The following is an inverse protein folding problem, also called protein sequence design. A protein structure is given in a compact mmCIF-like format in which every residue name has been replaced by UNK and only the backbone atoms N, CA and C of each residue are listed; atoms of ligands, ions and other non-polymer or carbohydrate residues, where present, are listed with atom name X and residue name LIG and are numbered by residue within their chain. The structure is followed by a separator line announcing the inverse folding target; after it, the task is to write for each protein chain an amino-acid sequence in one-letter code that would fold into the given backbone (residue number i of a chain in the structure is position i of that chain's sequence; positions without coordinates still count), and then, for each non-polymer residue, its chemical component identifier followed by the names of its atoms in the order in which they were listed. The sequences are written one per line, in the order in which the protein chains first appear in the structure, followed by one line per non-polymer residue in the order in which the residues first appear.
data_IF_405787719374
#
_entry.id   IF_405787719374
#
_cell.length_a   1.000
_cell.length_b   1.000
_cell.length_c   1.000
_cell.angle_alpha   90.00
_cell.angle_beta   90.00
_cell.angle_gamma   90.00
#
_symmetry.space_group_name_H-M   'P 1'
#
loop_
_entity.id
_entity.type
_entity.pdbx_description
1 polymer ?
#
# COMPACT_ATOMS: atom_id res chain seq x y z
N UNK A 1 -27.97 -10.10 15.44
CA UNK A 1 -27.74 -10.77 14.17
C UNK A 1 -26.36 -10.35 13.86
N UNK A 2 -24.81 -10.35 14.23
CA UNK A 2 -23.80 -10.31 13.66
C UNK A 2 -23.60 -10.82 12.21
N UNK A 3 -23.57 -9.68 11.38
CA UNK A 3 -23.10 -10.74 10.32
C UNK A 3 -21.79 -11.29 9.65
N UNK A 4 -21.82 -12.93 9.78
CA UNK A 4 -20.33 -13.54 9.78
C UNK A 4 -19.92 -13.61 8.63
N UNK A 5 -19.80 -12.48 7.67
CA UNK A 5 -19.61 -12.01 5.90
C UNK A 5 -18.36 -11.16 6.30
N UNK A 6 -17.41 -11.32 5.34
CA UNK A 6 -15.99 -10.80 5.30
C UNK A 6 -14.36 -10.28 5.85
N UNK A 7 -14.51 -11.41 6.60
CA UNK A 7 -12.81 -11.62 7.06
C UNK A 7 -11.89 -12.27 6.20
N UNK A 8 -12.36 -12.38 4.73
CA UNK A 8 -11.83 -13.10 3.34
C UNK A 8 -11.40 -11.84 2.26
N UNK A 9 -12.27 -11.02 2.58
CA UNK A 9 -12.29 -10.24 1.53
C UNK A 9 -11.00 -9.79 0.73
N UNK A 10 -10.72 -8.81 1.85
CA UNK A 10 -8.98 -8.22 1.66
C UNK A 10 -8.52 -9.53 1.05
N UNK A 11 -7.96 -10.50 2.15
CA UNK A 11 -6.69 -11.84 1.51
C UNK A 11 -7.29 -12.21 0.15
N UNK A 12 -8.71 -12.40 -0.37
CA UNK A 12 -8.86 -12.65 -1.62
C UNK A 12 -7.97 -11.39 -2.59
N UNK A 13 -8.57 -10.01 -2.47
CA UNK A 13 -8.37 -8.85 -3.17
C UNK A 13 -6.64 -9.17 -3.32
N UNK A 14 -5.82 -9.38 -2.25
CA UNK A 14 -4.35 -9.38 -2.22
C UNK A 14 -4.18 -10.86 -2.90
N UNK A 15 -4.70 -11.98 -3.00
CA UNK A 15 -4.19 -13.49 -3.81
C UNK A 15 -4.64 -13.02 -5.15
N UNK A 16 -5.58 -11.98 -5.47
CA UNK A 16 -5.87 -11.73 -6.63
C UNK A 16 -4.68 -11.07 -7.63
N UNK A 17 -4.20 -9.63 -6.84
CA UNK A 17 -3.35 -9.04 -7.43
C UNK A 17 -1.91 -9.73 -7.10
N UNK A 18 -1.66 -10.85 -6.89
CA UNK A 18 -0.23 -11.57 -6.72
C UNK A 18 -0.24 -12.29 -8.15
N UNK A 19 -1.69 -12.71 -8.89
CA UNK A 19 -1.80 -13.48 -10.00
C UNK A 19 -1.78 -12.44 -11.71
N UNK A 20 -2.35 -11.12 -11.43
CA UNK A 20 -2.41 -10.53 -12.52
C UNK A 20 -2.36 -8.94 -12.59
N UNK A 21 -1.45 -8.11 -12.81
CA UNK A 21 -1.34 -6.87 -12.97
C UNK A 21 -2.38 -6.22 -13.39
N UNK A 22 -2.77 -6.45 -14.48
CA UNK A 22 -4.03 -6.07 -15.61
C UNK A 22 -5.57 -6.22 -14.42
N UNK A 23 -5.81 -7.11 -13.73
CA UNK A 23 -6.58 -6.85 -12.49
C UNK A 23 -6.75 -5.43 -11.43
N UNK A 24 -5.24 -5.12 -11.36
CA UNK A 24 -4.93 -3.69 -10.38
C UNK A 24 -5.99 -2.72 -10.55
N UNK A 25 -6.56 -2.23 -11.79
CA UNK A 25 -7.30 -1.40 -11.28
C UNK A 25 -8.60 -2.01 -10.58
N UNK A 26 -9.49 -2.65 -10.76
CA UNK A 26 -10.92 -3.16 -10.71
C UNK A 26 -10.52 -3.54 -9.32
N UNK A 27 -9.50 -4.19 -8.88
CA UNK A 27 -8.98 -4.94 -7.34
C UNK A 27 -8.84 -3.01 -6.72
N UNK A 28 -8.07 -2.15 -6.88
CA UNK A 28 -8.29 -0.85 -6.21
C UNK A 28 -9.68 -0.32 -5.86
N UNK A 29 -10.91 -0.92 -7.29
CA UNK A 29 -11.73 -0.39 -6.39
C UNK A 29 -12.62 -1.04 -5.81
N UNK A 30 -12.24 -2.68 -5.57
CA UNK A 30 -13.12 -3.42 -4.93
C UNK A 30 -12.26 -3.30 -3.27
N UNK A 31 -10.78 -3.24 -3.44
CA UNK A 31 -10.20 -2.63 -2.34
C UNK A 31 -10.75 -1.34 -1.32
N UNK A 32 -10.94 -0.37 -2.02
CA UNK A 32 -11.73 0.74 -1.41
C UNK A 32 -12.99 1.06 -1.22
N UNK A 33 -13.94 -0.59 -1.84
CA UNK A 33 -15.32 -0.48 -1.43
C UNK A 33 -15.30 -0.73 0.11
N UNK A 34 -14.30 -1.90 0.43
CA UNK A 34 -13.80 -2.55 1.87
C UNK A 34 -13.59 -1.46 2.56
N UNK A 35 -12.55 -0.95 2.09
CA UNK A 35 -12.15 0.68 2.59
C UNK A 35 -13.22 1.45 3.17
N UNK A 36 -13.69 1.88 2.52
CA UNK A 36 -15.37 3.03 2.82
C UNK A 36 -16.23 2.17 3.64
N UNK A 37 -16.43 0.88 3.57
CA UNK A 37 -17.67 0.07 4.45
C UNK A 37 -16.81 -0.64 6.08
N UNK A 38 -15.51 -0.23 6.18
CA UNK A 38 -14.91 -0.42 7.34
C UNK A 38 -14.64 0.52 7.73
N UNK A 39 -14.46 0.53 9.21
CA UNK A 39 -13.43 1.43 10.37
C UNK A 39 -12.33 1.19 9.98
N UNK A 40 -11.71 2.49 9.74
CA UNK A 40 -10.57 2.75 9.42
C UNK A 40 -9.56 2.36 10.46
N UNK A 41 -9.13 1.87 11.46
CA UNK A 41 -8.49 1.32 12.15
C UNK A 41 -8.58 -0.45 12.02
N UNK A 42 -9.56 -0.52 12.16
CA UNK A 42 -9.76 -2.63 11.48
C UNK A 42 -9.43 -2.28 10.26
N UNK A 43 -9.90 -1.89 8.99
CA UNK A 43 -9.20 -1.75 7.78
C UNK A 43 -7.92 -1.78 7.97
N UNK A 44 -6.82 -1.11 8.37
CA UNK A 44 -5.48 -0.54 8.41
C UNK A 44 -5.13 -2.18 8.86
N UNK A 45 -5.19 -2.37 10.26
CA UNK A 45 -5.17 -3.87 10.68
C UNK A 45 -4.86 -5.00 9.96
N UNK A 46 -6.29 -5.17 9.56
CA UNK A 46 -5.96 -6.13 8.47
C UNK A 46 -4.78 -6.22 6.96
N UNK A 47 -5.23 -4.85 6.51
CA UNK A 47 -4.29 -4.46 5.34
C UNK A 47 -3.02 -4.11 5.39
N UNK A 48 -2.12 -4.11 7.07
CA UNK A 48 -0.86 -3.73 7.26
C UNK A 48 -0.16 -5.01 7.49
N UNK A 49 -1.06 -6.08 8.17
CA UNK A 49 -0.66 -7.72 7.94
C UNK A 49 -0.57 -8.21 6.60
N UNK A 50 -1.60 -8.22 6.10
CA UNK A 50 -1.47 -8.57 4.64
C UNK A 50 0.21 -8.23 3.90
N UNK A 51 0.11 -6.57 3.97
CA UNK A 51 1.26 -5.82 3.69
C UNK A 51 2.83 -6.41 4.06
N UNK A 52 2.97 -7.21 5.20
CA UNK A 52 3.73 -7.44 5.99
C UNK A 52 4.45 -8.83 5.36
N UNK A 53 3.84 -9.42 4.72
CA UNK A 53 4.24 -10.49 4.19
C UNK A 53 5.00 -10.75 3.06
N UNK A 54 4.40 -9.02 2.08
CA UNK A 54 5.01 -8.74 0.90
C UNK A 54 6.27 -7.19 1.27
N UNK A 55 6.34 -6.73 1.80
CA UNK A 55 7.24 -5.73 2.20
C UNK A 55 8.12 -6.34 3.33
N UNK A 56 8.35 -6.87 4.11
CA UNK A 56 9.41 -7.77 4.92
C UNK A 56 10.69 -8.94 4.35
N UNK A 57 9.46 -9.41 3.54
CA UNK A 57 10.11 -10.77 2.87
C UNK A 57 11.65 -10.12 1.70
N UNK A 58 12.64 -10.97 1.99
CA UNK A 58 13.71 -10.35 0.95
C UNK A 58 13.94 -11.23 -0.44
N UNK A 59 12.80 -11.95 -0.48
CA UNK A 59 13.17 -13.07 -1.59
C UNK A 59 12.14 -12.24 -2.76
N UNK A 60 13.02 -11.50 -4.01
CA UNK A 60 12.09 -10.97 -5.51
C UNK A 60 11.50 -11.72 -6.25
N UNK A 61 10.42 -12.49 -5.65
CA UNK A 61 9.58 -12.56 -6.17
C UNK A 61 8.53 -12.21 -7.39
N UNK A 62 8.35 -12.35 -8.82
CA UNK A 62 6.76 -11.86 -9.21
C UNK A 62 5.70 -11.22 -8.24
N UNK A 63 5.64 -12.33 -7.78
CA UNK A 63 4.15 -12.22 -6.65
C UNK A 63 4.40 -11.32 -6.09
N UNK A 64 5.50 -10.95 -5.35
CA UNK A 64 5.74 -9.96 -4.24
C UNK A 64 5.58 -8.86 -5.15
N UNK A 65 7.04 -8.42 -5.64
CA UNK A 65 6.44 -7.23 -6.98
C UNK A 65 5.23 -6.51 -7.43
N UNK A 66 4.48 -7.85 -8.12
CA UNK A 66 3.18 -7.38 -8.11
C UNK A 66 2.35 -6.75 -7.14
N UNK A 67 2.30 -7.60 -5.83
CA UNK A 67 1.40 -7.33 -4.67
C UNK A 67 2.20 -5.48 -4.12
N UNK A 68 3.88 -5.18 -4.12
CA UNK A 68 4.55 -3.89 -4.08
C UNK A 68 3.40 -3.09 -4.39
N UNK A 69 3.79 -3.12 -6.22
CA UNK A 69 2.78 -2.15 -7.07
C UNK A 69 1.19 -1.86 -7.06
N UNK A 70 0.39 -3.13 -6.50
CA UNK A 70 -0.84 -3.30 -5.60
C UNK A 70 -0.88 -1.90 -4.96
N UNK A 71 -0.33 -2.44 -3.79
CA UNK A 71 -0.31 -1.62 -2.30
C UNK A 71 0.00 -0.29 -2.59
N UNK A 72 0.70 -0.27 -3.27
CA UNK A 72 1.38 1.27 -3.92
C UNK A 72 -0.06 2.42 -4.56
N UNK A 73 -0.24 1.27 -5.73
CA UNK A 73 -1.10 2.02 -6.71
C UNK A 73 -2.87 2.26 -5.46
N UNK A 74 -2.81 1.33 -4.37
CA UNK A 74 -4.34 1.65 -3.95
C UNK A 74 -3.98 2.68 -2.96
N UNK A 75 -2.68 2.75 -2.09
CA UNK A 75 -2.80 4.01 -1.36
C UNK A 75 -2.77 5.05 -2.20
N UNK A 76 -2.04 5.75 -3.05
CA UNK A 76 -2.77 6.41 -3.43
C UNK A 76 -4.18 6.82 -4.65
N UNK A 77 -4.82 5.76 -4.89
CA UNK A 77 -5.99 5.35 -5.70
C UNK A 77 -6.72 6.05 -4.42
N UNK A 78 -6.61 5.59 -3.27
CA UNK A 78 -7.09 6.28 -1.99
C UNK A 78 -6.92 7.93 -1.52
N UNK A 79 -5.58 8.20 -2.27
CA UNK A 79 -5.94 9.66 -2.29
C UNK A 79 -6.66 10.75 -3.30
N UNK A 80 -6.73 10.18 -4.03
CA UNK A 80 -7.40 10.70 -5.15
C UNK A 80 -8.95 11.57 -4.70
N UNK A 81 -8.76 12.74 -4.75
CA UNK A 81 -10.05 13.12 -4.26
C UNK A 81 -11.73 12.97 -6.14
N UNK A 82 -12.43 12.79 -5.72
CA UNK A 82 -13.36 12.30 -6.73
C UNK A 82 -13.70 13.48 -7.46
N UNK A 83 -13.09 14.45 -7.32
CA UNK A 83 -13.11 15.90 -8.29
C UNK A 83 -11.90 16.13 -9.06
N UNK A 84 -11.87 15.44 -10.22
CA UNK A 84 -10.45 14.94 -11.46
C UNK A 84 -10.02 16.67 -11.62
N UNK A 85 -9.77 17.39 -10.92
CA UNK A 85 -9.15 18.53 -11.17
C UNK A 85 -8.23 18.98 -10.13
N UNK A 86 -8.61 18.67 -8.91
CA UNK A 86 -7.63 19.22 -7.85
C UNK A 86 -6.10 18.28 -7.26
N UNK A 87 -5.03 18.59 -7.35
CA UNK A 87 -3.81 17.98 -6.95
C UNK A 87 -4.00 17.42 -5.78
N UNK A 88 -3.65 15.42 -6.14
CA UNK A 88 -3.85 15.46 -5.28
C UNK A 88 -3.73 15.10 -3.84
N UNK A 89 -3.91 15.34 -3.01
CA UNK A 89 -2.98 16.36 -1.70
C UNK A 89 -2.59 14.90 -0.40
N UNK A 90 -1.76 14.43 -1.31
CA UNK A 90 -0.93 13.17 -0.77
C UNK A 90 -0.38 13.33 0.69
N UNK A 91 -0.81 14.08 1.44
CA UNK A 91 -0.09 14.87 2.57
C UNK A 91 -1.73 14.69 3.53
N UNK A 92 -2.63 14.75 3.10
CA UNK A 92 -4.17 14.25 3.57
C UNK A 92 -4.34 13.25 3.24
N UNK A 93 -3.59 12.07 2.48
CA UNK A 93 -4.07 10.93 2.67
C UNK A 93 -3.23 10.01 4.08
N UNK A 94 -4.03 9.54 5.14
CA UNK A 94 -3.98 8.80 6.14
C UNK A 94 -3.75 7.34 6.15
N UNK A 95 -4.18 6.79 4.55
CA UNK A 95 -3.56 5.44 4.82
C UNK A 95 -2.17 5.58 4.01
N UNK A 96 -1.94 6.62 3.32
CA UNK A 96 -0.34 6.52 2.52
C UNK A 96 0.80 6.97 3.66
N UNK A 97 0.49 7.96 4.51
CA UNK A 97 1.34 8.42 5.48
C UNK A 97 1.06 6.93 6.82
N UNK A 98 0.23 6.35 7.21
CA UNK A 98 0.22 5.06 7.85
C UNK A 98 1.37 4.01 7.17
N UNK A 99 0.98 3.99 5.89
CA UNK A 99 1.84 2.78 5.13
C UNK A 99 3.11 3.35 5.17
N UNK A 100 3.72 4.72 4.93
CA UNK A 100 4.82 5.30 5.11
C UNK A 100 5.76 4.55 7.03
N UNK A 101 4.82 5.44 7.74
CA UNK A 101 5.36 5.19 8.82
C UNK A 101 5.60 3.56 8.96
N UNK A 102 4.75 2.77 8.54
CA UNK A 102 4.62 1.17 8.31
C UNK A 102 6.21 0.79 7.75
N UNK A 103 6.27 1.05 6.37
CA UNK A 103 7.92 1.01 5.69
C UNK A 103 8.68 1.43 6.64
N UNK A 104 8.51 2.53 7.42
CA UNK A 104 10.14 3.00 7.98
C UNK A 104 10.02 1.88 9.25
N UNK A 105 9.45 1.74 10.16
CA UNK A 105 8.94 0.87 11.26
C UNK A 105 9.38 -0.78 11.05
N UNK A 106 9.39 -1.22 9.95
CA UNK A 106 9.71 -2.35 9.27
C UNK A 106 11.04 -2.35 9.19
N UNK A 107 12.01 -1.28 8.22
CA UNK A 107 13.07 -1.30 7.80
C UNK A 107 13.86 -0.90 8.84
N UNK A 108 13.35 -0.05 10.27
CA UNK A 108 14.76 0.06 10.93
C UNK A 108 14.54 -0.74 12.35
N UNK A 109 13.82 -2.11 12.03
CA UNK A 109 13.76 -3.45 12.72
C UNK A 109 15.22 -4.75 11.83
N UNK A 110 14.78 -3.99 10.61
CA UNK A 110 15.71 -5.15 9.53
C UNK A 110 16.98 -4.46 8.98
N UNK A 111 17.68 -3.81 9.09
CA UNK A 111 19.06 -2.49 9.60
C UNK A 111 19.98 -3.45 8.24
N UNK A 112 20.07 -3.99 7.28
CA UNK A 112 20.60 -4.21 6.26
C UNK A 112 19.60 -4.06 5.12
N UNK A 113 19.66 -3.51 4.15
CA UNK A 113 19.35 -3.94 2.25
C UNK A 113 17.35 -3.08 2.15
N UNK A 114 17.06 -2.35 2.99
CA UNK A 114 15.86 -2.08 2.32
C UNK A 114 15.43 -0.45 2.34
N UNK A 115 16.65 0.33 2.08
CA UNK A 115 16.28 1.71 1.56
C UNK A 115 15.52 1.54 0.27
N UNK A 116 16.15 0.74 -0.95
CA UNK A 116 16.02 0.68 -2.47
C UNK A 116 14.63 0.31 -2.72
N UNK A 117 13.94 -0.54 -2.06
CA UNK A 117 12.15 -0.52 -2.67
C UNK A 117 11.44 0.08 -2.07
N UNK A 118 11.46 0.93 -0.46
CA UNK A 118 10.19 1.88 -0.32
C UNK A 118 10.95 3.32 -1.09
N UNK A 119 11.87 3.87 -1.57
CA UNK A 119 12.69 4.50 -2.55
C UNK A 119 11.76 4.23 -4.16
N UNK A 120 11.97 3.57 -4.51
CA UNK A 120 12.06 3.23 -5.53
C UNK A 120 9.84 3.31 -6.06
N UNK A 121 9.30 2.03 -4.99
CA UNK A 121 7.84 2.53 -4.82
C UNK A 121 7.56 4.20 -4.69
N UNK A 122 8.41 5.28 -3.83
CA UNK A 122 7.48 6.30 -4.08
C UNK A 122 8.42 6.99 -5.03
N UNK A 123 9.50 6.96 -5.75
CA UNK A 123 10.15 8.26 -6.80
C UNK A 123 9.32 7.59 -7.94
N UNK A 124 8.33 6.92 -8.32
CA UNK A 124 7.70 6.72 -9.55
C UNK A 124 6.62 7.39 -9.49
N UNK A 125 6.11 8.12 -8.30
CA UNK A 125 5.04 9.02 -7.81
C UNK A 125 5.38 10.63 -8.81
N UNK A 126 4.16 10.70 -9.84
CA UNK A 126 4.48 11.80 -10.78
C UNK A 126 4.82 13.19 -10.53
N UNK A 127 4.24 13.24 -9.23
CA UNK A 127 4.33 14.37 -8.69
C UNK A 127 5.24 15.22 -6.96
N UNK A 128 6.39 14.29 -7.14
CA UNK A 128 7.06 14.40 -5.62
C UNK A 128 8.45 14.49 -5.49
N UNK A 129 9.22 15.44 -5.95
CA UNK A 129 10.57 16.12 -5.54
C UNK A 129 10.97 15.33 -3.90
N UNK A 130 10.73 14.21 -3.27
CA UNK A 130 11.32 13.93 -2.01
C UNK A 130 12.68 14.19 -2.36
N UNK A 131 13.26 15.11 -2.01
CA UNK A 131 14.90 15.45 -1.80
C UNK A 131 14.99 14.50 -0.20
N UNK A 132 15.10 13.40 0.15
CA UNK A 132 15.79 12.89 1.43
C UNK A 132 17.06 12.85 1.23
N UNK A 133 18.04 13.44 1.44
CA UNK A 133 19.43 13.22 1.81
C UNK A 133 19.96 12.61 2.46
N UNK A 134 21.06 11.79 2.07
CA UNK A 134 21.63 10.50 2.45
C UNK A 134 22.50 10.72 3.83
N UNK A 135 22.01 10.88 4.65
CA UNK A 135 22.70 10.76 6.08
C UNK A 135 23.48 9.61 6.00
N UNK A 136 24.88 10.59 5.57
CA UNK A 136 26.30 10.04 5.63
C UNK A 136 26.22 9.00 6.77
N UNK A 137 26.87 7.97 6.80
CA UNK A 137 28.20 7.33 7.06
C UNK A 137 29.49 6.79 6.15
#
# INVERSE_FOLDING_TARGET
MASETEPLAMLEVFQECQLNSLSHVRLCVRLKNIFLKSRFSHFCDEFFELCRYSLVSMERTPFRERTIDFIVKFALFCGKSEDDGEPTDTLNNRLLLKLFLFCMKVSFVNSNLWLVPCFTAFAHLPNGSCHISPVGR
#
